data_IF_985262470141
#
_entry.id   IF_985262470141
#
_cell.length_a   1.000
_cell.length_b   1.000
_cell.length_c   1.000
_cell.angle_alpha   90.00
_cell.angle_beta   90.00
_cell.angle_gamma   90.00
#
_symmetry.space_group_name_H-M   'P 1'
#
loop_
_entity.id
_entity.type
_entity.pdbx_description
1 polymer ?
#
# COMPACT_ATOMS: atom_id res chain seq x y z
N UNK A 1 22.50 5.07 9.88
CA UNK A 1 21.96 6.17 9.36
C UNK A 1 21.23 6.38 8.13
N UNK A 2 20.10 6.46 8.13
CA UNK A 2 19.32 6.96 6.94
C UNK A 2 19.80 8.19 6.66
N UNK A 3 20.40 8.25 5.26
CA UNK A 3 20.46 9.23 4.46
C UNK A 3 19.29 9.76 4.10
N UNK A 4 17.82 10.25 4.69
CA UNK A 4 16.83 10.67 4.39
C UNK A 4 17.27 12.26 3.48
N UNK A 5 16.32 12.25 2.24
CA UNK A 5 16.23 13.65 1.93
C UNK A 5 15.16 14.08 1.62
N UNK A 6 15.17 14.95 3.21
CA UNK A 6 14.00 16.04 3.63
C UNK A 6 13.19 16.81 2.47
N UNK A 7 12.12 16.95 2.37
CA UNK A 7 10.82 17.18 1.44
C UNK A 7 11.48 19.09 1.56
N UNK A 8 11.98 19.45 2.42
CA UNK A 8 13.14 21.15 2.31
C UNK A 8 13.62 21.09 1.80
N UNK A 9 15.30 20.00 1.57
CA UNK A 9 15.98 19.97 0.55
C UNK A 9 15.68 19.98 -0.57
N UNK A 10 14.24 19.16 -0.98
CA UNK A 10 13.85 18.99 -2.80
C UNK A 10 13.49 20.17 -3.04
N UNK A 11 13.11 21.17 -1.89
CA UNK A 11 11.92 22.36 -3.13
C UNK A 11 13.03 23.65 -2.42
N UNK A 12 14.40 23.46 -1.75
CA UNK A 12 15.13 24.22 -1.62
C UNK A 12 14.32 25.29 -0.12
N UNK A 13 13.73 24.73 0.70
CA UNK A 13 13.67 25.20 1.86
C UNK A 13 14.23 25.24 3.01
N UNK A 14 14.74 26.41 3.91
CA UNK A 14 16.46 26.39 5.18
C UNK A 14 15.92 25.37 5.66
N UNK A 15 14.49 25.57 6.20
CA UNK A 15 13.58 24.83 7.10
C UNK A 15 12.48 24.09 6.86
N UNK A 16 11.92 23.12 7.38
CA UNK A 16 10.70 22.15 7.19
C UNK A 16 9.58 23.75 7.86
N UNK A 17 8.63 24.03 7.06
CA UNK A 17 7.82 24.79 7.55
C UNK A 17 5.89 24.44 7.28
N UNK A 18 5.46 24.80 8.97
CA UNK A 18 4.00 24.44 8.84
C UNK A 18 2.75 25.27 8.29
N UNK A 19 3.55 26.46 7.31
CA UNK A 19 2.55 27.23 6.37
C UNK A 19 2.87 26.16 5.12
N UNK A 20 1.38 25.74 5.12
CA UNK A 20 1.18 25.00 3.77
C UNK A 20 1.36 25.83 2.12
N UNK A 21 1.02 27.62 2.24
CA UNK A 21 0.45 28.90 1.09
C UNK A 21 2.42 28.55 1.06
N UNK A 22 3.18 28.35 1.76
CA UNK A 22 4.69 28.78 1.91
C UNK A 22 5.62 27.62 1.18
N UNK A 23 4.96 26.53 1.46
CA UNK A 23 5.97 25.23 0.87
C UNK A 23 5.34 25.18 -0.44
N UNK A 24 4.11 25.26 -1.09
CA UNK A 24 3.61 25.85 -2.55
C UNK A 24 4.12 26.49 -2.60
N UNK A 25 3.94 27.97 -2.44
CA UNK A 25 4.82 28.88 -3.30
C UNK A 25 6.75 28.80 -3.44
N UNK A 26 7.01 27.91 -2.78
CA UNK A 26 8.55 27.08 -2.90
C UNK A 26 8.28 26.86 -3.87
N UNK A 27 7.48 25.30 -4.03
CA UNK A 27 7.87 24.77 -5.33
C UNK A 27 7.23 24.88 -5.89
N UNK A 28 5.93 26.56 -6.04
CA UNK A 28 6.30 26.62 -7.21
C UNK A 28 7.38 27.03 -8.08
N UNK A 29 8.26 28.42 -6.79
CA UNK A 29 9.48 28.89 -7.27
C UNK A 29 10.50 27.84 -8.19
N UNK A 30 10.53 26.65 -7.07
CA UNK A 30 11.64 25.77 -7.60
C UNK A 30 11.42 24.92 -8.80
N UNK A 31 9.77 24.26 -9.30
CA UNK A 31 9.47 23.84 -10.62
C UNK A 31 9.37 24.54 -11.75
N UNK A 32 9.32 26.08 -11.61
CA UNK A 32 8.79 27.08 -12.38
C UNK A 32 7.16 27.19 -13.01
N UNK A 33 6.64 26.97 -11.65
CA UNK A 33 4.94 26.62 -12.18
C UNK A 33 4.62 28.28 -11.32
N UNK A 34 4.17 28.57 -12.59
CA UNK A 34 3.54 29.92 -13.28
C UNK A 34 2.07 29.85 -13.36
N UNK A 35 1.30 30.47 -13.11
CA UNK A 35 -0.24 31.35 -14.01
C UNK A 35 -0.40 32.30 -14.99
N UNK A 36 -0.79 32.30 -15.25
CA UNK A 36 -1.25 33.85 -16.58
C UNK A 36 -0.95 35.09 -15.42
N UNK A 37 -0.48 35.91 -15.60
CA UNK A 37 -0.20 37.32 -14.67
C UNK A 37 1.47 36.82 -14.06
N UNK A 38 1.69 35.91 -14.31
CA UNK A 38 3.08 35.92 -12.93
C UNK A 38 2.82 35.19 -11.68
N UNK A 39 1.84 35.07 -11.36
CA UNK A 39 1.98 34.56 -9.76
C UNK A 39 1.87 33.12 -9.77
N UNK A 40 2.01 32.40 -8.55
CA UNK A 40 2.50 31.21 -8.51
C UNK A 40 1.20 30.32 -8.65
N UNK A 41 1.44 29.30 -9.25
CA UNK A 41 0.08 28.31 -9.95
C UNK A 41 -0.14 27.50 -8.70
N UNK A 42 -0.68 27.70 -7.46
CA UNK A 42 -0.56 26.92 -6.21
C UNK A 42 -1.52 25.45 -6.37
N UNK A 43 -2.22 24.93 -7.08
CA UNK A 43 -2.68 23.82 -7.27
C UNK A 43 -1.27 23.15 -8.26
N UNK A 44 -1.13 23.44 -9.36
CA UNK A 44 -0.41 22.05 -10.17
C UNK A 44 1.01 22.27 -8.66
N UNK A 45 1.27 23.23 -8.45
CA UNK A 45 2.13 23.00 -7.07
C UNK A 45 2.09 21.55 -6.37
N UNK A 46 0.64 21.91 -6.04
CA UNK A 46 0.49 20.64 -4.79
C UNK A 46 0.71 19.36 -5.65
N UNK A 47 -0.35 19.35 -6.99
CA UNK A 47 -0.31 18.37 -7.99
C UNK A 47 1.53 17.47 -7.96
N UNK A 48 2.64 18.41 -8.22
CA UNK A 48 4.04 17.89 -8.24
C UNK A 48 4.37 17.49 -7.11
N UNK A 49 4.16 18.04 -5.77
CA UNK A 49 4.27 17.99 -4.66
C UNK A 49 4.07 16.59 -4.20
N UNK A 50 2.73 16.37 -4.19
CA UNK A 50 2.42 14.83 -3.92
C UNK A 50 3.06 14.01 -4.97
N UNK A 51 2.98 14.14 -6.13
CA UNK A 51 3.74 13.32 -7.32
C UNK A 51 5.58 13.24 -6.66
N UNK A 52 6.19 13.79 -6.14
CA UNK A 52 7.19 13.83 -5.92
C UNK A 52 7.68 12.78 -4.36
N UNK A 53 6.79 12.93 -3.80
CA UNK A 53 6.32 11.91 -2.66
C UNK A 53 6.10 10.94 -2.68
N UNK A 54 4.62 10.43 -3.78
CA UNK A 54 4.73 8.90 -4.35
C UNK A 54 6.06 8.39 -4.86
N UNK A 55 6.79 9.14 -5.51
CA UNK A 55 8.15 8.61 -6.14
C UNK A 55 9.34 8.52 -5.44
N UNK A 56 8.98 8.34 -4.06
CA UNK A 56 9.89 8.62 -2.95
C UNK A 56 11.05 9.63 -2.84
N UNK A 57 10.89 10.44 -3.85
CA UNK A 57 11.89 11.29 -3.77
C UNK A 57 12.13 12.59 -2.33
N UNK A 58 11.24 12.15 -1.03
CA UNK A 58 11.24 12.58 0.08
C UNK A 58 12.19 11.42 0.78
N UNK A 59 12.37 10.67 0.16
CA UNK A 59 13.26 9.26 1.48
C UNK A 59 11.93 8.57 1.43
N UNK A 60 12.68 7.16 2.04
CA UNK A 60 11.49 6.09 2.66
C UNK A 60 10.86 6.72 4.04
N UNK A 61 9.60 6.97 3.60
CA UNK A 61 8.48 7.49 4.57
C UNK A 61 7.34 6.17 5.07
N UNK A 62 7.25 5.83 6.31
CA UNK A 62 5.81 5.32 6.59
C UNK A 62 5.31 6.24 7.47
N UNK A 63 3.91 6.20 6.38
CA UNK A 63 2.43 6.84 7.35
C UNK A 63 1.92 6.50 8.01
N UNK A 64 1.73 4.84 8.29
CA UNK A 64 1.89 4.47 9.09
C UNK A 64 2.11 4.78 10.83
N UNK A 65 0.97 4.53 11.77
CA UNK A 65 1.73 5.22 13.42
C UNK A 65 2.47 3.27 13.16
N UNK A 66 3.63 3.03 13.79
CA UNK A 66 4.29 2.55 14.01
C UNK A 66 4.35 1.72 16.43
N UNK A 67 3.20 2.31 16.32
CA UNK A 67 2.68 1.77 17.94
C UNK A 67 2.89 0.46 18.08
N UNK A 68 3.52 -0.53 18.84
CA UNK A 68 3.20 -1.37 19.40
C UNK A 68 1.72 -2.34 19.32
N UNK A 69 0.54 -1.70 19.12
CA UNK A 69 -0.44 -2.17 19.19
C UNK A 69 -0.75 -2.43 17.36
N UNK A 70 -0.51 -0.73 16.82
CA UNK A 70 -0.73 -1.24 14.95
C UNK A 70 0.29 -2.34 14.61
N UNK A 71 1.39 -2.31 15.31
CA UNK A 71 2.09 -3.48 14.59
C UNK A 71 2.28 -5.09 14.67
N UNK A 72 1.24 -4.94 15.95
CA UNK A 72 1.15 -6.63 16.46
C UNK A 72 -0.66 -6.72 15.68
N UNK A 73 -1.35 -5.99 15.60
CA UNK A 73 -2.66 -6.11 14.68
C UNK A 73 -1.72 -6.79 13.30
N UNK A 74 -1.15 -5.63 12.63
CA UNK A 74 -0.96 -5.89 11.56
C UNK A 74 -0.20 -7.37 11.28
N UNK A 75 0.75 -8.10 12.34
CA UNK A 75 1.09 -8.83 12.45
C UNK A 75 0.31 -10.23 12.38
N UNK A 76 -0.97 -9.52 13.62
CA UNK A 76 -2.38 -10.66 13.08
C UNK A 76 -2.35 -10.80 11.74
N UNK A 77 -2.76 -9.92 10.98
CA UNK A 77 -3.52 -10.17 9.79
C UNK A 77 -2.83 -10.78 9.25
N UNK A 78 -1.78 -10.20 8.95
CA UNK A 78 -0.62 -11.40 7.97
C UNK A 78 -0.82 -13.06 7.86
N UNK A 79 -1.40 -13.39 9.33
CA UNK A 79 -1.05 -14.67 10.12
C UNK A 79 -1.78 -15.27 9.23
N UNK A 80 -3.53 -14.53 9.34
CA UNK A 80 -4.85 -15.16 8.50
C UNK A 80 -4.33 -15.22 6.75
N UNK A 81 -4.18 -16.30 6.13
CA UNK A 81 -4.05 -16.28 4.74
C UNK A 81 -5.86 -16.03 4.50
N UNK A 82 -5.88 -14.76 4.16
CA UNK A 82 -7.24 -14.38 3.28
C UNK A 82 -6.89 -14.82 1.63
N UNK A 83 -7.28 -16.08 1.93
CA UNK A 83 -7.60 -17.64 0.43
C UNK A 83 -8.56 -16.28 -0.31
N UNK A 84 -7.73 -16.13 -1.58
CA UNK A 84 -9.02 -15.20 -2.46
C UNK A 84 -9.97 -16.51 -2.79
N UNK A 85 -11.35 -15.72 -2.97
CA UNK A 85 -12.49 -16.68 -3.04
C UNK A 85 -12.35 -17.98 -4.30
N UNK A 86 -11.55 -17.47 -5.17
CA UNK A 86 -11.18 -18.75 -5.85
C UNK A 86 -10.13 -19.78 -5.57
N UNK A 87 -9.42 -19.45 -4.50
CA UNK A 87 -8.63 -20.82 -3.85
C UNK A 87 -9.52 -21.42 -2.77
N UNK A 88 -10.34 -20.75 -2.05
CA UNK A 88 -11.69 -21.26 -1.25
C UNK A 88 -12.91 -22.28 -2.11
N UNK A 89 -12.95 -21.71 -2.88
CA UNK A 89 -13.68 -23.00 -3.46
C UNK A 89 -13.23 -24.19 -4.69
N UNK A 90 -11.95 -23.76 -4.98
CA UNK A 90 -10.88 -24.66 -5.14
C UNK A 90 -10.78 -25.89 -4.21
N UNK A 91 -10.41 -25.34 -3.21
CA UNK A 91 -10.31 -26.07 -2.00
C UNK A 91 -11.78 -26.94 -1.91
N UNK A 92 -12.81 -26.76 -1.28
CA UNK A 92 -14.12 -27.20 -1.30
C UNK A 92 -14.31 -28.09 -2.52
N UNK A 93 -13.78 -27.75 -3.85
CA UNK A 93 -14.30 -29.03 -5.01
C UNK A 93 -13.57 -30.16 -4.70
N UNK A 94 -12.38 -29.90 -4.25
CA UNK A 94 -10.94 -30.96 -3.73
C UNK A 94 -11.78 -31.71 -2.54
N UNK A 95 -12.53 -31.57 -1.83
CA UNK A 95 -13.15 -31.98 -0.72
C UNK A 95 -14.13 -32.78 -0.68
N UNK A 96 -14.84 -32.51 -1.54
CA UNK A 96 -16.02 -32.96 -2.31
C UNK A 96 -15.74 -34.27 -3.40
N UNK A 97 -14.91 -33.82 -4.05
CA UNK A 97 -14.60 -35.21 -4.84
C UNK A 97 -13.81 -36.02 -3.79
N UNK A 98 -12.83 -35.99 -2.89
CA UNK A 98 -12.31 -36.54 -1.98
C UNK A 98 -13.15 -37.73 -1.00
N UNK A 99 -14.26 -37.03 -0.45
CA UNK A 99 -15.40 -37.52 -0.04
C UNK A 99 -16.27 -38.26 -1.06
N UNK A 100 -16.59 -38.55 -2.23
CA UNK A 100 -17.14 -39.11 -3.58
C UNK A 100 -16.18 -40.31 -3.78
N UNK A 101 -15.03 -40.47 -3.77
CA UNK A 101 -13.44 -40.81 -4.07
C UNK A 101 -13.96 -41.92 -2.74
N UNK A 102 -14.11 -41.74 -1.77
CA UNK A 102 -14.32 -42.76 -0.65
C UNK A 102 -15.41 -43.41 -0.14
N UNK A 103 -16.95 -42.83 0.06
CA UNK A 103 -17.48 -43.61 -0.47
C UNK A 103 -17.85 -44.03 -1.22
N UNK A 104 -17.13 -44.07 -2.80
CA UNK A 104 -17.51 -45.43 -4.06
C UNK A 104 -16.09 -46.18 -3.94
N UNK A 105 -15.83 -45.81 -3.12
CA UNK A 105 -14.25 -47.18 -2.79
C UNK A 105 -15.05 -48.11 -1.56
N UNK A 106 -15.58 -47.56 -0.67
CA UNK A 106 -16.47 -48.16 0.40
C UNK A 106 -17.39 -49.08 0.18
N UNK A 107 -18.19 -48.42 -1.21
CA UNK A 107 -19.19 -49.39 -1.79
C UNK A 107 -18.31 -50.18 -2.77
N UNK A 108 -17.46 -50.40 -3.23
CA UNK A 108 -17.12 -51.43 -4.45
C UNK A 108 -16.34 -52.18 -3.25
N UNK A 109 -15.87 -52.05 -2.41
CA UNK A 109 -15.64 -52.40 -1.00
C UNK A 109 -16.47 -54.19 -0.35
N UNK A 110 -17.66 -53.15 0.08
CA UNK A 110 -19.36 -54.04 0.56
C UNK A 110 -19.65 -54.71 -0.84
N UNK A 111 -19.44 -54.99 -2.10
CA UNK A 111 -20.02 -55.44 -3.06
C UNK A 111 -18.97 -56.38 -3.52
N UNK A 112 -17.77 -56.83 -2.70
CA UNK A 112 -16.47 -57.65 -3.04
C UNK A 112 -16.24 -58.96 -2.16
N UNK A 113 -17.35 -58.51 -0.67
CA UNK A 113 -17.55 -59.21 0.45
C UNK A 113 -18.56 -59.84 0.35
N UNK A 114 -19.36 -59.51 -0.13
CA UNK A 114 -21.19 -60.73 -0.24
C UNK A 114 -20.55 -61.87 -1.71
#
# INVERSE_FOLDING_TARGET
MCRGTSYAKLINLEEPSDNISEVLAQVAKRFGILQKGGGYHHEEAARRFVREFQLGKFGHLVLDDLDPASVETFMADLKEPVLSKSMQLKEAKRERAQKMREKNAARKLKLRSG
#
